data_IF_146308006242
#
_entry.id   IF_146308006242
#
_cell.length_a   1.000
_cell.length_b   1.000
_cell.length_c   1.000
_cell.angle_alpha   90.00
_cell.angle_beta   90.00
_cell.angle_gamma   90.00
#
_symmetry.space_group_name_H-M   'P 1'
#
loop_
_entity.id
_entity.type
_entity.pdbx_description
1 polymer ?
#
# COMPACT_ATOMS: atom_id res chain seq x y z
N UNK A 1 -5.93 7.71 -12.15
CA UNK A 1 -5.71 6.86 -11.21
C UNK A 1 -6.53 7.18 -10.00
N UNK A 2 -7.93 6.74 -9.82
CA UNK A 2 -8.89 6.50 -8.60
C UNK A 2 -8.51 5.26 -7.78
N UNK A 3 -8.24 5.54 -6.41
CA UNK A 3 -8.36 4.68 -5.54
C UNK A 3 -9.41 4.33 -4.70
N UNK A 4 -10.40 3.19 -4.63
CA UNK A 4 -11.54 2.83 -3.61
C UNK A 4 -10.94 1.89 -2.74
N UNK A 5 -11.62 2.15 -1.35
CA UNK A 5 -11.12 1.04 -0.31
C UNK A 5 -12.15 0.22 -0.62
N UNK A 6 -12.19 -1.24 -0.32
CA UNK A 6 -12.97 -2.18 -0.30
C UNK A 6 -13.23 -2.75 1.04
N UNK A 7 -12.48 -2.80 2.03
CA UNK A 7 -12.23 -3.16 3.11
C UNK A 7 -11.37 -2.39 3.59
N UNK A 8 -11.76 -2.10 5.05
CA UNK A 8 -10.61 -1.80 6.29
C UNK A 8 -10.71 -2.41 7.10
N UNK A 9 -9.48 -2.99 8.02
CA UNK A 9 -10.21 -4.16 9.33
C UNK A 9 -8.45 -3.69 10.08
N UNK A 10 -9.13 -3.33 10.85
CA UNK A 10 -8.16 -3.24 12.63
C UNK A 10 -7.73 -4.31 12.85
N UNK A 11 -6.19 -4.30 12.84
CA UNK A 11 -5.21 -5.71 13.50
C UNK A 11 -4.95 -4.82 14.87
N UNK A 12 -5.25 -5.13 16.31
CA UNK A 12 -4.80 -4.47 17.14
C UNK A 12 -3.44 -5.16 17.80
N UNK A 13 -3.62 -6.46 17.39
CA UNK A 13 -2.22 -7.34 18.11
C UNK A 13 -0.71 -6.59 17.21
N UNK A 14 -1.03 -6.77 15.85
CA UNK A 14 -0.05 -5.71 15.19
C UNK A 14 -0.05 -4.09 15.27
N UNK A 15 -1.00 -3.46 15.28
CA UNK A 15 -1.09 -2.19 15.66
C UNK A 15 -1.20 -1.65 14.28
N UNK A 16 -1.92 -2.58 13.63
CA UNK A 16 -1.97 -1.81 11.89
C UNK A 16 -3.94 -2.04 11.56
N UNK A 17 -4.32 -1.49 10.40
CA UNK A 17 -4.92 -1.52 9.57
C UNK A 17 -4.57 -2.40 8.65
N UNK A 18 -4.99 -3.77 7.97
CA UNK A 18 -5.43 -4.09 6.94
C UNK A 18 -6.13 -3.70 5.68
N UNK A 19 -5.69 -3.08 4.65
CA UNK A 19 -6.89 -2.42 3.85
C UNK A 19 -7.06 -3.16 2.41
N UNK A 20 -7.77 -3.54 1.63
CA UNK A 20 -8.19 -4.20 0.28
C UNK A 20 -8.80 -2.74 -0.29
N UNK A 21 -7.44 -2.76 -1.49
CA UNK A 21 -8.56 -1.76 -2.20
C UNK A 21 -8.05 -2.33 -3.80
N UNK A 22 -9.15 -0.53 -4.94
CA UNK A 22 -9.13 -1.40 -6.12
C UNK A 22 -8.82 0.46 -6.73
N UNK A 23 -7.21 0.10 -7.89
CA UNK A 23 -7.32 1.23 -8.39
C UNK A 23 -7.50 1.25 -9.90
N UNK A 24 -8.12 2.08 -10.53
CA UNK A 24 -8.75 2.83 -11.70
C UNK A 24 -8.18 3.15 -12.36
N UNK A 25 -7.96 2.52 -13.22
CA UNK A 25 -6.89 2.95 -14.41
C UNK A 25 -7.28 3.21 -16.25
N UNK A 26 -8.51 3.34 -16.18
CA UNK A 26 -8.84 3.45 -17.42
C UNK A 26 -7.74 4.41 -18.51
N UNK A 27 -6.98 3.56 -19.19
CA UNK A 27 -6.03 4.17 -20.55
C UNK A 27 -4.76 4.32 -20.30
N UNK A 28 -4.58 4.22 -19.14
CA UNK A 28 -3.33 4.17 -18.29
C UNK A 28 -2.76 3.23 -17.74
N UNK A 29 -1.43 3.04 -18.05
CA UNK A 29 -0.60 2.08 -17.72
C UNK A 29 -0.44 1.63 -16.06
N UNK A 30 -0.40 0.45 -16.11
CA UNK A 30 -0.40 0.12 -14.75
C UNK A 30 0.46 0.83 -13.44
N UNK A 31 -0.14 1.67 -12.20
CA UNK A 31 0.61 2.53 -11.52
C UNK A 31 1.44 1.63 -10.97
N UNK A 32 2.80 2.63 -10.23
CA UNK A 32 3.82 1.66 -9.77
C UNK A 32 3.67 1.97 -8.44
N UNK A 33 4.18 1.05 -7.42
CA UNK A 33 3.32 0.76 -5.95
C UNK A 33 4.03 2.29 -5.32
N UNK A 34 4.78 2.80 -5.41
CA UNK A 34 4.92 4.27 -4.69
C UNK A 34 3.98 5.19 -4.86
N UNK A 35 3.43 5.42 -6.02
CA UNK A 35 2.09 6.18 -6.68
C UNK A 35 1.21 5.40 -5.87
N UNK A 36 0.35 4.24 -5.21
CA UNK A 36 -0.30 4.20 -5.18
C UNK A 36 -0.29 4.18 -4.10
N UNK A 37 0.81 3.68 -3.25
CA UNK A 37 1.27 4.04 -1.53
C UNK A 37 0.95 5.50 -1.34
N UNK A 38 1.26 6.42 -2.43
CA UNK A 38 1.40 7.56 -1.98
C UNK A 38 -0.15 8.34 -2.03
N UNK A 39 -0.58 7.93 -3.12
CA UNK A 39 -1.99 7.98 -3.29
C UNK A 39 -2.98 7.97 -1.71
N UNK A 40 -2.95 6.72 -1.64
CA UNK A 40 -3.71 5.78 -0.60
C UNK A 40 -3.11 6.34 0.85
N UNK A 41 -1.87 6.77 1.37
CA UNK A 41 -1.87 7.54 2.35
C UNK A 41 -2.43 8.83 2.44
N UNK A 42 -2.89 9.61 1.30
CA UNK A 42 -3.47 10.65 1.17
C UNK A 42 -5.15 10.50 1.44
N UNK A 43 -5.36 9.55 0.84
CA UNK A 43 -6.77 9.11 1.44
C UNK A 43 -7.47 8.62 2.42
N UNK A 44 -6.06 8.24 3.41
CA UNK A 44 -6.75 7.22 4.29
C UNK A 44 -6.26 8.37 5.76
N UNK A 45 -5.63 9.77 5.36
CA UNK A 45 -4.99 10.77 5.82
C UNK A 45 -3.78 10.18 7.04
N UNK A 46 -2.72 9.66 6.12
CA UNK A 46 -1.74 8.89 7.34
C UNK A 46 -0.43 9.12 6.73
N UNK A 47 0.42 9.04 7.44
CA UNK A 47 2.04 9.42 6.78
C UNK A 47 2.59 8.12 6.00
N UNK A 48 3.32 8.78 4.71
CA UNK A 48 3.79 7.69 3.71
C UNK A 48 3.96 6.63 4.32
N UNK A 49 5.26 7.05 5.39
CA UNK A 49 6.07 6.23 5.74
C UNK A 49 5.41 5.12 7.35
N UNK A 50 4.58 5.36 7.43
CA UNK A 50 3.04 4.27 8.11
C UNK A 50 2.58 3.43 7.22
N UNK A 51 2.05 3.61 5.88
CA UNK A 51 1.28 3.26 4.97
C UNK A 51 2.56 2.05 3.92
N UNK A 52 1.84 1.17 3.93
CA UNK A 52 2.81 -0.32 3.36
C UNK A 52 1.94 -0.95 1.75
N UNK A 53 2.59 -0.92 1.14
CA UNK A 53 1.23 -1.83 -0.34
C UNK A 53 2.20 -3.33 -0.20
N UNK A 54 1.44 -4.00 -0.20
CA UNK A 54 1.82 -5.63 0.42
C UNK A 54 2.11 -5.93 -1.24
N UNK A 55 0.95 -5.88 -2.15
CA UNK A 55 0.54 -6.50 -3.22
C UNK A 55 -0.15 -5.51 -4.12
N UNK A 56 -0.02 -5.94 -5.40
CA UNK A 56 -0.57 -5.03 -6.80
C UNK A 56 -0.77 -6.28 -7.20
N UNK A 57 -2.42 -6.21 -8.10
CA UNK A 57 -2.50 -7.79 -8.88
C UNK A 57 -3.51 -6.63 -9.95
N UNK A 58 -2.79 -6.47 -11.27
CA UNK A 58 -3.68 -6.01 -12.44
C UNK A 58 -4.28 -6.87 -13.24
N UNK A 59 -5.68 -6.53 -13.27
CA UNK A 59 -6.72 -7.15 -14.15
C UNK A 59 -6.85 -5.96 -15.64
N UNK A 60 -6.11 -6.84 -16.18
CA UNK A 60 -5.34 -6.12 -17.51
C UNK A 60 -6.87 -5.61 -18.45
N UNK A 61 -7.80 -7.27 -18.23
CA UNK A 61 -9.12 -6.25 -19.20
C UNK A 61 -9.67 -5.49 -18.75
N UNK A 62 -9.54 -5.34 -17.68
CA UNK A 62 -10.74 -4.46 -16.87
C UNK A 62 -10.11 -3.08 -16.64
N UNK A 63 -8.56 -2.93 -16.89
CA UNK A 63 -7.70 -1.53 -16.31
C UNK A 63 -7.78 -0.90 -15.36
N UNK A 64 -7.98 -2.36 -14.25
CA UNK A 64 -8.00 -2.17 -12.67
C UNK A 64 -7.08 -3.06 -12.20
N UNK A 65 -6.35 -2.36 -11.13
CA UNK A 65 -5.90 -3.25 -9.78
C UNK A 65 -6.19 -3.30 -8.58
N UNK A 66 -5.66 -4.50 -8.01
CA UNK A 66 -6.60 -4.78 -7.05
C UNK A 66 -5.09 -4.81 -5.73
N UNK A 67 -5.46 -4.22 -4.46
CA UNK A 67 -4.15 -3.88 -3.53
C UNK A 67 -4.45 -4.32 -2.25
N UNK A 68 -3.46 -4.75 -2.04
CA UNK A 68 -3.19 -4.95 -0.06
C UNK A 68 -2.20 -4.10 0.38
N UNK A 69 -2.97 -3.34 1.05
CA UNK A 69 -1.64 -2.93 2.51
C UNK A 69 -1.82 -2.65 4.02
N UNK A 70 -1.01 -2.48 4.64
CA UNK A 70 -0.70 -2.57 5.95
C UNK A 70 -0.70 -0.47 6.05
N UNK A 71 -1.55 -0.12 6.72
CA UNK A 71 -1.58 0.70 7.75
C UNK A 71 -0.45 1.01 8.96
N UNK A 72 -0.06 1.10 9.55
CA UNK A 72 0.77 0.83 11.30
C UNK A 72 0.35 2.25 11.78
N UNK A 73 0.40 1.67 12.98
CA UNK A 73 0.14 2.74 13.74
C UNK A 73 1.39 4.09 13.87
N UNK A 74 2.61 3.42 13.94
CA UNK A 74 4.01 4.27 13.52
C UNK A 74 4.48 3.39 12.68
N UNK A 75 5.44 4.55 11.74
CA UNK A 75 6.52 3.92 11.42
C UNK A 75 7.65 2.69 11.65
N UNK A 76 7.95 2.99 13.26
CA UNK A 76 8.53 2.16 13.84
C UNK A 76 7.65 0.92 13.45
N UNK A 77 6.67 0.37 14.01
CA UNK A 77 6.15 -0.92 13.91
C UNK A 77 5.85 -1.18 12.45
N UNK A 78 5.81 -0.36 11.38
CA UNK A 78 6.17 -1.24 10.00
C UNK A 78 7.66 -1.50 9.75
N UNK A 79 8.46 -1.23 10.17
CA UNK A 79 10.19 -1.23 10.10
C UNK A 79 10.11 -2.31 10.65
N UNK A 80 9.58 -2.50 12.13
CA UNK A 80 9.43 -4.02 12.86
C UNK A 80 8.54 -5.20 12.19
N UNK A 81 7.66 -4.80 11.99
CA UNK A 81 6.79 -6.15 11.39
C UNK A 81 6.85 -6.30 9.86
N UNK A 82 7.10 -5.56 9.21
CA UNK A 82 7.20 -5.81 7.63
C UNK A 82 8.64 -6.26 6.91
N UNK A 83 9.02 -7.44 5.99
CA UNK A 83 10.57 -8.08 5.91
C UNK A 83 10.70 -6.83 4.72
N UNK A 84 12.02 -6.84 5.10
CA UNK A 84 13.02 -5.53 4.73
C UNK A 84 12.78 -5.94 2.94
N UNK A 85 12.19 -7.12 2.63
CA UNK A 85 12.36 -6.78 0.88
C UNK A 85 10.99 -6.06 0.79
N UNK A 86 9.76 -6.30 1.08
CA UNK A 86 8.33 -5.07 1.33
C UNK A 86 8.94 -3.34 1.62
N UNK A 87 9.89 -3.11 2.72
CA UNK A 87 9.94 -2.26 2.78
C UNK A 87 10.73 -1.25 1.60
N UNK A 88 11.54 -2.10 1.00
CA UNK A 88 12.85 -1.66 0.01
C UNK A 88 11.54 -1.13 -0.95
N UNK A 89 10.58 -1.85 -1.55
CA UNK A 89 9.88 -2.11 -2.44
C UNK A 89 8.77 -0.90 -2.34
N UNK A 90 8.70 -0.46 -0.98
CA UNK A 90 7.87 0.93 -0.91
C UNK A 90 8.76 1.91 -0.26
N UNK A 91 10.21 1.74 -0.95
CA UNK A 91 11.08 3.08 -0.25
C UNK A 91 10.95 3.54 0.90
N UNK A 92 10.85 2.56 1.98
CA UNK A 92 10.65 2.96 2.99
C UNK A 92 12.40 2.68 3.52
N UNK A 93 12.97 2.19 3.39
CA UNK A 93 14.22 1.46 3.63
C UNK A 93 15.32 1.30 2.34
N UNK A 94 16.66 1.83 2.42
CA UNK A 94 17.28 1.69 1.53
C UNK A 94 17.90 0.35 1.37
N UNK A 95 18.25 0.19 -0.31
CA UNK A 95 18.51 -1.47 -0.11
C UNK A 95 20.29 -1.44 0.01
N UNK A 96 20.24 -2.27 0.83
CA UNK A 96 21.71 -2.55 0.39
C UNK A 96 22.39 -3.48 -0.15
N UNK A 97 23.70 -3.03 -0.91
CA UNK A 97 24.11 -3.75 -1.98
C UNK A 97 25.52 -4.66 -1.35
#
# INVERSE_FOLDING_TARGET
MEITILEQKANPVLNREEITFEVDHPGEQTPNREAVASKLAAIVNADRSRTVVKKLETHYGKNKTFGYANLYSTDENALQTEPKYILIRNGLVESDK
#
